data_IF_261486963419
#
_entry.id   IF_261486963419
#
_cell.length_a   1.000
_cell.length_b   1.000
_cell.length_c   1.000
_cell.angle_alpha   90.00
_cell.angle_beta   90.00
_cell.angle_gamma   90.00
#
_symmetry.space_group_name_H-M   'P 1'
#
loop_
_entity.id
_entity.type
_entity.pdbx_description
1 polymer ?
#
# COMPACT_ATOMS: atom_id res chain seq x y z
N UNK A 1 -34.92 33.47 -47.83
CA UNK A 1 -33.06 34.86 -47.98
C UNK A 1 -32.65 34.27 -46.60
N UNK A 2 -31.39 33.66 -46.64
CA UNK A 2 -30.29 33.23 -46.00
C UNK A 2 -29.64 34.26 -44.47
N UNK A 3 -30.03 33.74 -43.65
CA UNK A 3 -28.98 34.36 -42.83
C UNK A 3 -28.24 34.16 -41.95
N UNK A 4 -27.07 33.58 -42.82
CA UNK A 4 -25.44 33.06 -41.82
C UNK A 4 -25.46 34.15 -40.66
N UNK A 5 -25.53 33.98 -39.56
CA UNK A 5 -25.17 34.75 -38.54
C UNK A 5 -23.65 34.40 -37.59
N UNK A 6 -22.78 34.71 -38.52
CA UNK A 6 -20.96 34.91 -38.33
C UNK A 6 -20.91 34.17 -36.81
N UNK A 7 -19.76 32.80 -36.68
CA UNK A 7 -19.42 32.49 -35.25
C UNK A 7 -19.27 33.77 -34.65
N UNK A 8 -19.70 33.58 -33.12
CA UNK A 8 -18.65 34.14 -32.25
C UNK A 8 -17.38 33.84 -31.70
N UNK A 9 -16.36 34.82 -32.64
CA UNK A 9 -15.10 34.16 -31.91
C UNK A 9 -14.85 34.85 -30.81
N UNK A 10 -14.78 33.85 -29.61
CA UNK A 10 -14.45 34.44 -28.45
C UNK A 10 -13.20 35.40 -28.02
N UNK A 11 -13.29 36.63 -28.08
CA UNK A 11 -11.69 37.61 -27.65
C UNK A 11 -11.35 36.84 -26.48
N UNK A 12 -9.97 36.98 -26.47
CA UNK A 12 -9.28 35.96 -25.79
C UNK A 12 -8.74 37.47 -25.29
N UNK A 13 -8.87 37.62 -23.75
CA UNK A 13 -8.21 38.57 -23.10
C UNK A 13 -6.85 38.58 -22.63
N UNK A 14 -6.63 39.52 -22.48
CA UNK A 14 -5.01 39.52 -22.32
C UNK A 14 -4.80 38.70 -21.11
N UNK A 15 -5.05 38.49 -20.56
CA UNK A 15 -5.18 37.81 -18.99
C UNK A 15 -5.32 36.56 -19.22
N UNK A 16 -5.82 35.82 -20.24
CA UNK A 16 -5.84 34.03 -20.38
C UNK A 16 -5.02 33.22 -20.43
N UNK A 17 -3.95 33.64 -20.99
CA UNK A 17 -2.47 32.91 -21.28
C UNK A 17 -2.03 32.99 -19.65
N UNK A 18 -2.27 34.04 -18.70
CA UNK A 18 -1.07 33.63 -17.90
C UNK A 18 -2.01 32.96 -16.57
N UNK A 19 -3.25 33.20 -16.51
CA UNK A 19 -4.50 32.44 -15.69
C UNK A 19 -4.35 30.82 -16.21
N UNK A 20 -4.17 30.98 -17.28
CA UNK A 20 -4.05 29.15 -17.70
C UNK A 20 -3.03 28.37 -17.40
N UNK A 21 -1.75 29.17 -17.70
CA UNK A 21 -0.90 28.68 -17.12
C UNK A 21 -0.60 28.19 -14.87
N UNK A 22 -1.28 29.62 -14.74
CA UNK A 22 -1.17 29.77 -13.43
C UNK A 22 -2.23 28.42 -12.75
N UNK A 23 -3.08 27.61 -13.59
CA UNK A 23 -3.58 27.05 -13.27
C UNK A 23 -3.51 25.54 -13.28
N UNK A 24 -2.70 25.59 -14.60
CA UNK A 24 -1.85 24.08 -14.75
C UNK A 24 -1.02 23.84 -13.19
N UNK A 25 -0.10 25.71 -13.17
CA UNK A 25 1.08 24.91 -12.08
C UNK A 25 0.29 24.99 -10.64
N UNK A 26 -0.61 25.44 -10.45
CA UNK A 26 -1.95 25.26 -8.69
C UNK A 26 -2.19 23.49 -9.45
N UNK A 27 -2.52 23.21 -10.33
CA UNK A 27 -2.80 22.19 -10.29
C UNK A 27 -1.59 20.64 -10.13
N UNK A 28 -0.97 20.69 -10.96
CA UNK A 28 0.84 20.42 -10.18
C UNK A 28 1.33 20.85 -8.70
N UNK A 29 1.00 22.15 -8.21
CA UNK A 29 0.95 21.84 -6.62
C UNK A 29 0.31 21.03 -5.86
N UNK A 30 -0.81 21.01 -6.26
CA UNK A 30 -2.51 20.01 -5.62
C UNK A 30 -1.87 18.79 -5.64
N UNK A 31 -1.26 18.18 -6.89
CA UNK A 31 -0.61 16.87 -7.16
C UNK A 31 0.58 17.06 -6.13
N UNK A 32 1.43 17.48 -5.89
CA UNK A 32 2.63 17.60 -5.01
C UNK A 32 2.28 17.62 -3.49
N UNK A 33 1.21 18.12 -2.92
CA UNK A 33 0.65 18.88 -1.60
C UNK A 33 -0.22 17.58 -1.49
N UNK A 34 0.14 16.61 -1.90
CA UNK A 34 -1.35 15.58 -1.77
C UNK A 34 -1.54 15.24 -0.54
N UNK A 35 -2.41 14.96 0.11
CA UNK A 35 -3.06 15.16 1.63
C UNK A 35 -3.49 13.09 1.96
N UNK A 36 -2.68 12.37 2.59
CA UNK A 36 -3.09 11.36 2.82
C UNK A 36 -4.18 11.00 3.71
N UNK A 37 -5.29 10.13 2.69
CA UNK A 37 -6.94 9.53 3.99
C UNK A 37 -6.66 7.84 3.48
N UNK A 38 -6.61 6.90 4.59
CA UNK A 38 -6.58 5.93 4.45
C UNK A 38 -5.60 5.44 3.67
N UNK A 39 -4.43 5.40 3.73
CA UNK A 39 -3.27 5.28 2.88
C UNK A 39 -3.08 5.53 1.49
N UNK A 40 -3.79 5.86 1.29
CA UNK A 40 -4.25 6.77 -0.38
C UNK A 40 -3.67 8.42 -0.55
N UNK A 41 -3.23 8.62 -1.09
CA UNK A 41 -2.73 10.55 -1.76
C UNK A 41 -3.76 10.49 -2.09
N UNK A 42 -4.86 11.74 -1.36
CA UNK A 42 -6.06 12.42 -2.01
C UNK A 42 -4.84 13.53 -2.54
N UNK A 43 -5.15 13.86 -3.83
CA UNK A 43 -4.60 14.62 -4.52
C UNK A 43 -5.73 15.86 -5.14
N UNK A 44 -5.14 16.75 -5.24
CA UNK A 44 -6.06 18.08 -5.91
C UNK A 44 -6.06 18.62 -7.10
N UNK A 45 -5.52 18.16 -8.22
CA UNK A 45 -4.83 18.80 -9.57
C UNK A 45 -6.36 18.84 -10.15
N UNK A 46 -7.41 17.89 -10.18
CA UNK A 46 -8.10 17.99 -10.99
C UNK A 46 -9.00 18.96 -10.59
N UNK A 47 -8.94 19.55 -9.70
CA UNK A 47 -9.89 20.98 -9.56
C UNK A 47 -9.82 22.13 -10.34
N UNK A 48 -7.79 22.10 -10.30
CA UNK A 48 -7.72 23.12 -11.48
C UNK A 48 -7.82 22.65 -12.84
N UNK A 49 -7.68 21.71 -13.00
CA UNK A 49 -8.11 20.97 -14.59
C UNK A 49 -10.00 21.35 -14.89
N UNK A 50 -10.56 21.10 -13.81
CA UNK A 50 -11.90 21.38 -14.26
C UNK A 50 -12.59 22.87 -14.15
N UNK A 51 -11.68 23.71 -13.64
CA UNK A 51 -11.75 25.33 -13.53
C UNK A 51 -11.52 25.78 -15.00
N UNK A 52 -9.89 25.35 -15.50
CA UNK A 52 -9.55 24.80 -16.68
C UNK A 52 -10.68 25.04 -17.93
N UNK A 53 -11.45 23.84 -17.98
CA UNK A 53 -12.38 23.33 -18.37
C UNK A 53 -13.96 24.17 -18.70
N UNK A 54 -13.90 24.97 -17.51
CA UNK A 54 -15.08 25.95 -16.89
C UNK A 54 -14.79 27.05 -17.55
N UNK A 55 -13.38 27.99 -17.62
CA UNK A 55 -13.37 29.18 -18.25
C UNK A 55 -12.72 28.54 -19.98
N UNK A 56 -12.22 27.89 -19.93
CA UNK A 56 -11.46 27.39 -21.47
C UNK A 56 -11.60 26.97 -22.32
N UNK A 57 -12.84 25.93 -21.67
CA UNK A 57 -13.67 25.51 -22.75
C UNK A 57 -13.07 23.93 -22.89
N UNK A 58 -13.42 23.04 -23.48
CA UNK A 58 -12.85 21.47 -23.52
C UNK A 58 -11.77 21.47 -24.32
N UNK A 59 -11.15 22.11 -25.56
CA UNK A 59 -9.86 21.74 -25.84
C UNK A 59 -8.70 21.85 -24.56
N UNK A 60 -8.65 23.14 -24.60
CA UNK A 60 -8.15 23.79 -23.57
C UNK A 60 -8.32 22.82 -22.10
N UNK A 61 -9.41 22.36 -21.38
CA UNK A 61 -9.04 21.34 -20.33
C UNK A 61 -8.72 20.21 -20.30
N UNK A 62 -9.09 20.12 -21.36
CA UNK A 62 -8.51 18.74 -21.69
C UNK A 62 -6.92 18.81 -21.71
N UNK A 63 -6.27 19.52 -22.49
CA UNK A 63 -4.40 19.95 -22.39
C UNK A 63 -4.28 20.07 -21.11
N UNK A 64 -4.87 21.00 -20.51
CA UNK A 64 -4.49 21.35 -18.80
C UNK A 64 -4.91 19.32 -18.08
N UNK A 65 -5.67 19.14 -18.20
CA UNK A 65 -6.18 17.92 -17.74
C UNK A 65 -4.94 16.75 -17.49
N UNK A 66 -4.40 16.45 -19.21
CA UNK A 66 -3.07 15.92 -19.02
C UNK A 66 -1.92 16.47 -18.88
N UNK A 67 -1.46 17.53 -18.61
CA UNK A 67 -0.54 18.34 -18.12
C UNK A 67 -0.37 17.79 -16.59
N UNK A 68 -1.00 18.71 -16.17
CA UNK A 68 -1.44 18.60 -14.48
C UNK A 68 -1.35 16.93 -13.79
N UNK A 69 -2.36 16.07 -14.49
CA UNK A 69 -2.24 14.20 -14.64
C UNK A 69 -0.70 13.53 -15.08
N UNK A 70 0.00 14.43 -15.76
CA UNK A 70 1.52 13.91 -16.06
C UNK A 70 2.11 14.01 -14.87
N UNK A 71 2.05 14.54 -13.74
CA UNK A 71 3.07 14.26 -12.88
C UNK A 71 2.86 12.96 -12.04
N UNK A 72 1.66 12.47 -12.11
CA UNK A 72 1.35 11.81 -11.48
C UNK A 72 1.71 10.31 -12.28
N UNK A 73 1.90 9.91 -13.81
CA UNK A 73 3.05 8.98 -13.93
C UNK A 73 4.33 8.84 -13.55
N UNK A 74 4.84 10.00 -13.18
CA UNK A 74 6.36 10.10 -12.41
C UNK A 74 5.97 9.84 -11.06
N UNK A 75 5.01 10.06 -10.41
CA UNK A 75 4.88 9.86 -8.98
C UNK A 75 4.67 8.15 -8.74
N UNK A 76 3.80 7.63 -9.81
CA UNK A 76 3.00 6.75 -9.43
C UNK A 76 3.36 5.26 -9.94
N UNK A 77 4.96 6.01 -10.93
CA UNK A 77 5.25 4.50 -12.49
C UNK A 77 3.96 4.14 -13.25
N UNK A 78 2.80 4.59 -12.95
CA UNK A 78 2.13 3.67 -13.78
C UNK A 78 1.08 4.87 -14.66
N UNK A 79 0.45 4.84 -15.64
CA UNK A 79 -0.19 5.44 -16.46
C UNK A 79 -1.55 5.62 -15.99
N UNK A 80 -2.52 5.00 -15.66
CA UNK A 80 -3.80 4.81 -15.44
C UNK A 80 -4.90 6.24 -14.68
N UNK A 81 -3.79 6.77 -13.77
CA UNK A 81 -4.02 7.85 -13.69
C UNK A 81 -4.34 9.43 -14.27
N UNK A 82 -3.47 9.02 -15.00
CA UNK A 82 -3.13 10.01 -16.47
C UNK A 82 -4.57 10.15 -17.45
N UNK A 83 -4.60 8.81 -17.74
CA UNK A 83 -5.90 8.33 -18.35
C UNK A 83 -6.85 8.25 -17.84
N UNK A 84 -7.34 8.09 -16.21
CA UNK A 84 -8.56 8.03 -16.03
C UNK A 84 -8.91 10.17 -15.67
N UNK A 85 -8.15 10.44 -15.28
CA UNK A 85 -7.80 11.94 -14.99
C UNK A 85 -8.37 13.03 -16.12
N UNK A 86 -7.09 12.29 -17.31
CA UNK A 86 -7.82 13.29 -18.80
C UNK A 86 -9.17 12.73 -19.28
N UNK A 87 -9.71 11.89 -19.20
CA UNK A 87 -11.00 10.87 -19.49
C UNK A 87 -12.05 12.02 -19.12
N UNK A 88 -11.77 11.87 -17.72
CA UNK A 88 -12.33 12.85 -17.03
C UNK A 88 -13.07 13.94 -17.22
N UNK A 89 -11.89 15.10 -17.65
CA UNK A 89 -12.05 16.12 -17.93
C UNK A 89 -12.94 16.27 -19.65
N UNK A 90 -12.33 15.19 -20.51
CA UNK A 90 -12.80 14.82 -21.80
C UNK A 90 -14.20 15.04 -21.27
N UNK A 91 -14.48 14.03 -21.16
CA UNK A 91 -15.87 13.32 -21.02
C UNK A 91 -16.77 14.75 -19.57
N UNK A 92 -16.59 14.62 -19.08
CA UNK A 92 -17.24 15.72 -18.22
C UNK A 92 -17.52 17.14 -18.89
N UNK A 93 -16.74 17.52 -19.63
CA UNK A 93 -16.88 18.67 -20.64
C UNK A 93 -17.70 18.57 -21.83
N UNK A 94 -17.70 17.06 -22.17
CA UNK A 94 -18.82 16.72 -23.48
C UNK A 94 -20.10 16.66 -22.65
N UNK A 95 -20.18 16.11 -21.44
CA UNK A 95 -21.89 15.79 -20.88
C UNK A 95 -22.13 17.64 -21.31
N UNK A 96 -21.39 18.55 -20.19
CA UNK A 96 -21.95 20.01 -19.63
C UNK A 96 -22.23 20.18 -21.27
N UNK A 97 -21.29 20.14 -22.79
CA UNK A 97 -21.34 21.16 -23.63
C UNK A 97 -22.60 20.20 -24.38
N UNK A 98 -23.14 19.40 -24.33
CA UNK A 98 -24.23 18.41 -24.86
C UNK A 98 -25.12 18.58 -24.20
N UNK A 99 -25.49 18.06 -23.13
CA UNK A 99 -26.31 17.83 -22.22
C UNK A 99 -26.96 19.10 -21.54
N UNK A 100 -26.03 19.80 -21.10
CA UNK A 100 -26.83 20.97 -19.86
C UNK A 100 -26.83 20.87 -19.14
N UNK A 101 -25.44 20.05 -18.28
CA UNK A 101 -25.92 19.30 -16.72
C UNK A 101 -24.69 19.64 -16.41
N UNK A 102 -25.02 19.94 -14.63
CA UNK A 102 -24.34 20.25 -13.77
C UNK A 102 -22.86 20.05 -13.71
N UNK A 103 -22.03 20.72 -13.80
CA UNK A 103 -20.59 20.16 -13.31
C UNK A 103 -20.50 18.94 -12.84
N UNK A 104 -21.29 19.03 -11.29
CA UNK A 104 -20.98 17.73 -10.72
C UNK A 104 -21.53 16.57 -10.48
N UNK A 105 -22.56 17.34 -11.40
CA UNK A 105 -23.48 15.55 -11.37
C UNK A 105 -23.13 15.02 -12.71
N UNK A 106 -22.25 15.98 -13.85
CA UNK A 106 -21.57 15.33 -15.14
C UNK A 106 -20.44 14.22 -14.49
N UNK A 107 -19.54 14.80 -13.79
CA UNK A 107 -18.08 14.06 -12.88
C UNK A 107 -18.86 13.06 -12.08
N UNK A 108 -19.53 13.31 -11.29
CA UNK A 108 -20.39 11.82 -10.88
C UNK A 108 -20.80 10.57 -11.90
N UNK A 109 -21.44 10.82 -12.89
CA UNK A 109 -21.90 9.95 -13.80
C UNK A 109 -20.79 9.25 -14.27
N UNK A 110 -19.48 9.93 -14.81
CA UNK A 110 -17.87 9.62 -15.58
C UNK A 110 -17.85 8.78 -14.29
N UNK A 111 -17.54 9.12 -13.12
CA UNK A 111 -16.63 8.12 -12.34
C UNK A 111 -17.30 6.48 -12.43
N UNK A 112 -18.66 6.62 -12.19
CA UNK A 112 -19.76 5.83 -12.04
C UNK A 112 -19.52 4.76 -12.99
N UNK A 113 -20.08 5.36 -14.36
CA UNK A 113 -20.03 4.70 -15.64
C UNK A 113 -18.99 4.15 -16.33
N UNK A 114 -17.78 5.15 -16.23
CA UNK A 114 -16.78 5.39 -16.99
C UNK A 114 -15.30 5.46 -16.50
N UNK A 115 -15.59 5.76 -15.36
CA UNK A 115 -14.20 6.30 -14.32
C UNK A 115 -13.83 5.14 -13.88
N UNK A 116 -14.29 4.27 -13.13
CA UNK A 116 -14.56 3.04 -11.88
C UNK A 116 -14.40 1.93 -13.03
N UNK A 117 -15.11 2.02 -14.26
CA UNK A 117 -14.79 0.53 -15.03
C UNK A 117 -13.43 0.56 -15.56
N UNK A 118 -13.55 1.64 -16.52
CA UNK A 118 -12.44 1.96 -17.00
C UNK A 118 -10.73 1.65 -16.01
N UNK A 119 -11.05 2.41 -14.54
CA UNK A 119 -9.58 2.69 -13.99
C UNK A 119 -9.23 0.68 -13.80
N UNK A 120 -10.98 0.42 -12.94
CA UNK A 120 -10.45 -1.00 -12.90
C UNK A 120 -10.09 -2.03 -13.46
N UNK A 121 -10.94 -1.68 -15.12
CA UNK A 121 -10.13 -2.53 -16.16
C UNK A 121 -8.46 -2.44 -16.14
N UNK A 122 -7.83 -1.13 -15.94
CA UNK A 122 -6.64 -0.76 -16.17
C UNK A 122 -5.94 -1.41 -15.21
N UNK A 123 -6.39 -1.68 -14.06
CA UNK A 123 -5.33 -1.76 -12.87
C UNK A 123 -5.79 -3.24 -12.93
N UNK A 124 -6.73 -4.07 -13.29
CA UNK A 124 -6.59 -4.98 -12.84
C UNK A 124 -6.27 -6.22 -14.06
N UNK A 125 -6.35 -5.55 -15.28
CA UNK A 125 -5.82 -6.44 -16.42
C UNK A 125 -4.42 -6.07 -16.72
N UNK A 126 -3.97 -5.15 -16.98
CA UNK A 126 -2.66 -4.54 -17.02
C UNK A 126 -1.67 -4.30 -16.19
N UNK A 127 -1.88 -4.07 -14.68
CA UNK A 127 -1.22 -4.16 -13.60
C UNK A 127 -1.10 -5.43 -12.68
N UNK A 128 -2.27 -6.13 -12.71
CA UNK A 128 -2.32 -7.63 -12.18
C UNK A 128 -2.20 -7.31 -11.17
N UNK A 129 -3.20 -6.37 -10.22
CA UNK A 129 -3.58 -6.20 -9.29
C UNK A 129 -4.37 -6.80 -8.69
N UNK A 130 -4.60 -6.95 -7.40
CA UNK A 130 -5.93 -8.30 -7.36
C UNK A 130 -7.08 -7.39 -7.20
N UNK A 131 -8.52 -7.97 -7.37
CA UNK A 131 -10.04 -7.37 -7.11
C UNK A 131 -10.10 -6.59 -6.20
N UNK A 132 -9.38 -6.51 -4.71
CA UNK A 132 -9.83 -5.92 -3.58
C UNK A 132 -8.85 -4.76 -3.66
N UNK A 133 -7.60 -4.35 -4.23
CA UNK A 133 -6.71 -3.69 -4.29
C UNK A 133 -7.17 -2.21 -5.26
N UNK A 134 -7.38 -2.94 -6.72
CA UNK A 134 -8.32 -2.10 -8.11
C UNK A 134 -9.54 -1.48 -7.15
N UNK A 135 -10.18 -2.22 -6.79
CA UNK A 135 -11.89 -1.90 -6.20
C UNK A 135 -11.37 -0.52 -5.59
N UNK A 136 -10.53 -0.73 -4.33
CA UNK A 136 -10.01 -0.10 -3.53
C UNK A 136 -9.82 1.10 -4.23
N UNK A 137 -8.64 1.23 -4.94
CA UNK A 137 -8.30 2.51 -5.56
C UNK A 137 -9.07 3.22 -6.47
N UNK A 138 -10.15 2.64 -7.45
CA UNK A 138 -10.99 3.14 -8.02
C UNK A 138 -11.53 3.65 -6.90
N UNK A 139 -12.36 3.18 -5.85
CA UNK A 139 -13.61 3.95 -4.94
C UNK A 139 -12.79 5.18 -4.36
N UNK A 140 -11.71 5.44 -3.86
CA UNK A 140 -11.09 6.08 -3.81
C UNK A 140 -10.67 7.37 -4.95
N UNK A 141 -10.05 6.82 -6.02
CA UNK A 141 -10.04 7.88 -6.76
C UNK A 141 -11.68 8.94 -7.58
N UNK A 142 -12.95 7.59 -7.28
CA UNK A 142 -13.86 8.15 -7.92
C UNK A 142 -14.14 9.87 -6.73
N UNK A 143 -14.11 8.95 -5.42
CA UNK A 143 -14.42 10.05 -4.23
C UNK A 143 -13.36 11.24 -4.25
N UNK A 144 -11.96 10.96 -4.89
CA UNK A 144 -11.19 12.25 -5.10
C UNK A 144 -11.77 12.97 -6.13
N UNK A 145 -12.29 12.54 -7.17
CA UNK A 145 -12.75 13.20 -8.34
C UNK A 145 -13.64 14.05 -7.79
N UNK A 146 -14.94 13.28 -7.52
CA UNK A 146 -16.30 14.07 -7.11
C UNK A 146 -16.11 14.96 -5.80
N UNK A 147 -15.19 15.13 -5.33
CA UNK A 147 -14.64 16.08 -4.28
C UNK A 147 -14.13 16.68 -4.78
N UNK A 148 -13.22 17.15 -5.39
CA UNK A 148 -12.29 17.48 -6.59
C UNK A 148 -13.74 18.80 -7.36
N UNK A 149 -14.62 17.95 -8.44
CA UNK A 149 -15.53 18.80 -8.75
C UNK A 149 -16.52 19.61 -8.00
N UNK A 150 -16.48 19.24 -6.93
CA UNK A 150 -17.51 19.83 -5.49
C UNK A 150 -16.69 21.23 -5.42
N UNK A 151 -15.21 20.96 -5.12
CA UNK A 151 -14.46 22.23 -4.80
C UNK A 151 -14.52 22.83 -5.96
N UNK A 152 -14.09 22.83 -7.47
CA UNK A 152 -14.04 23.56 -8.28
C UNK A 152 -15.47 23.96 -8.62
N UNK A 153 -16.42 23.78 -8.66
CA UNK A 153 -17.70 24.10 -8.90
C UNK A 153 -18.32 25.01 -7.39
N UNK A 154 -17.44 25.14 -6.51
CA UNK A 154 -17.77 25.99 -5.10
C UNK A 154 -16.95 27.48 -4.85
N UNK A 155 -15.41 26.87 -5.74
CA UNK A 155 -14.39 28.20 -6.26
C UNK A 155 -15.22 28.98 -7.06
N UNK A 156 -15.60 28.33 -7.98
CA UNK A 156 -16.20 28.74 -9.69
C UNK A 156 -17.70 30.05 -9.09
N UNK A 157 -18.69 29.35 -8.26
CA UNK A 157 -19.78 29.87 -7.60
C UNK A 157 -19.27 31.10 -6.92
N UNK A 158 -18.50 31.03 -5.75
CA UNK A 158 -18.30 32.04 -4.99
C UNK A 158 -17.26 33.40 -6.00
N UNK A 159 -16.31 32.71 -6.72
CA UNK A 159 -15.87 33.95 -7.66
C UNK A 159 -16.99 34.66 -8.62
N UNK A 160 -18.08 33.79 -9.22
CA UNK A 160 -19.09 33.96 -9.90
C UNK A 160 -20.07 34.94 -9.38
N UNK A 161 -20.28 35.24 -8.03
CA UNK A 161 -21.13 35.82 -7.20
C UNK A 161 -20.50 37.18 -6.94
N UNK A 162 -18.78 37.15 -6.35
CA UNK A 162 -18.14 38.19 -5.99
C UNK A 162 -17.80 39.35 -7.22
N UNK A 163 -17.79 38.78 -8.77
CA UNK A 163 -17.72 39.45 -9.40
C UNK A 163 -19.05 39.57 -10.61
N UNK A 164 -19.87 39.60 -10.12
CA UNK A 164 -21.21 38.89 -11.00
C UNK A 164 -21.24 38.32 -12.30
N UNK A 165 -19.78 37.58 -12.48
CA UNK A 165 -19.28 37.04 -13.85
C UNK A 165 -20.56 36.26 -14.95
N UNK A 166 -21.32 35.28 -14.21
CA UNK A 166 -22.12 34.85 -14.55
C UNK A 166 -23.49 34.53 -13.41
N UNK A 167 -24.87 34.28 -13.84
CA UNK A 167 -25.96 33.88 -13.33
C UNK A 167 -25.89 32.58 -13.27
N UNK A 168 -26.22 31.87 -12.23
CA UNK A 168 -26.07 30.39 -11.39
C UNK A 168 -27.36 30.48 -10.65
N UNK A 169 -27.99 29.15 -11.08
CA UNK A 169 -29.49 28.71 -11.06
C UNK A 169 -29.24 28.46 -9.07
N UNK A 170 -30.13 28.73 -8.23
CA UNK A 170 -30.09 28.65 -7.00
C UNK A 170 -30.24 27.38 -6.70
N UNK A 171 -31.33 26.28 -6.98
CA UNK A 171 -31.16 24.90 -7.37
C UNK A 171 -29.85 24.20 -7.14
N UNK A 172 -28.60 24.50 -7.89
CA UNK A 172 -27.47 24.24 -8.44
C UNK A 172 -26.53 24.40 -7.48
N UNK A 173 -27.01 25.71 -6.38
CA UNK A 173 -26.05 26.36 -4.93
C UNK A 173 -26.83 25.27 -4.39
N UNK A 174 -28.02 25.16 -4.41
CA UNK A 174 -28.65 24.26 -3.13
C UNK A 174 -27.80 22.81 -2.86
N UNK A 175 -28.20 22.19 -3.82
CA UNK A 175 -27.56 20.80 -4.28
C UNK A 175 -26.28 20.71 -3.85
N UNK A 176 -25.42 21.53 -4.64
CA UNK A 176 -23.49 21.35 -4.56
C UNK A 176 -23.79 21.77 -2.54
N UNK A 177 -24.13 22.95 -2.04
CA UNK A 177 -24.11 22.73 -1.21
C UNK A 177 -24.57 21.55 0.03
N UNK A 178 -25.39 20.52 -0.16
CA UNK A 178 -26.19 19.76 0.33
C UNK A 178 -24.56 18.71 -0.29
N UNK A 179 -24.39 18.51 -0.65
CA UNK A 179 -23.56 17.70 -1.45
C UNK A 179 -22.56 17.56 -0.59
N UNK A 180 -21.59 18.89 -0.42
CA UNK A 180 -21.04 19.50 0.53
C UNK A 180 -20.82 19.25 2.03
N UNK A 181 -21.85 19.41 2.77
CA UNK A 181 -22.62 19.22 3.81
C UNK A 181 -22.30 17.58 4.29
N UNK A 182 -22.99 16.75 3.15
CA UNK A 182 -22.70 15.37 3.48
C UNK A 182 -21.14 14.45 2.90
N UNK A 183 -20.49 14.90 1.96
CA UNK A 183 -18.99 14.83 1.63
C UNK A 183 -18.08 15.19 2.64
N UNK A 184 -18.22 16.41 2.86
CA UNK A 184 -17.21 16.76 3.63
C UNK A 184 -16.92 16.64 5.05
N UNK A 185 -17.94 16.38 6.09
CA UNK A 185 -17.83 15.61 7.36
C UNK A 185 -17.84 14.00 7.39
N UNK A 186 -18.21 13.54 6.03
CA UNK A 186 -17.57 12.12 5.56
C UNK A 186 -16.34 11.52 5.04
N UNK A 187 -16.05 12.43 4.75
CA UNK A 187 -14.12 12.78 4.31
C UNK A 187 -13.18 13.07 5.59
N UNK A 188 -14.01 13.84 6.65
CA UNK A 188 -13.05 13.92 7.77
C UNK A 188 -13.74 12.69 8.82
N UNK A 189 -14.69 11.93 8.56
CA UNK A 189 -14.81 11.04 9.66
C UNK A 189 -14.05 10.30 9.15
N UNK A 190 -13.69 9.50 7.88
CA UNK A 190 -12.86 8.82 7.21
C UNK A 190 -11.63 8.85 7.16
N UNK A 191 -11.01 10.74 7.36
CA UNK A 191 -8.93 10.44 7.12
C UNK A 191 -9.22 10.17 8.72
N UNK A 192 -9.82 10.80 9.96
CA UNK A 192 -9.79 10.33 11.10
C UNK A 192 -9.38 8.59 11.57
N UNK A 193 -10.92 8.47 10.92
CA UNK A 193 -10.97 6.83 11.12
C UNK A 193 -9.78 5.90 10.83
N UNK A 194 -9.57 6.28 9.76
CA UNK A 194 -8.31 5.66 9.13
C UNK A 194 -7.02 5.65 9.95
N UNK A 195 -6.50 6.94 10.29
CA UNK A 195 -5.17 6.98 11.53
C UNK A 195 -5.42 6.17 12.73
N UNK A 196 -6.38 5.86 13.55
CA UNK A 196 -6.88 5.03 14.02
C UNK A 196 -6.43 3.89 14.06
N UNK A 197 -6.86 3.19 12.62
CA UNK A 197 -7.27 2.13 12.44
C UNK A 197 -6.02 1.24 12.11
N UNK A 198 -4.95 2.13 11.47
CA UNK A 198 -3.62 2.23 11.15
C UNK A 198 -2.76 1.99 11.92
N UNK A 199 -2.67 2.83 12.98
CA UNK A 199 -1.77 3.34 14.28
C UNK A 199 -2.07 1.73 15.22
N UNK A 200 -3.33 1.45 15.11
CA UNK A 200 -4.04 0.00 16.35
C UNK A 200 -3.27 -1.15 15.20
N UNK A 201 -2.90 -1.53 13.39
CA UNK A 201 -2.73 -2.42 13.07
C UNK A 201 -1.03 -2.30 13.10
N UNK A 202 -0.72 -1.17 13.18
CA UNK A 202 0.90 -1.14 13.13
C UNK A 202 1.38 -2.18 14.52
N UNK A 203 0.26 -1.50 15.88
CA UNK A 203 0.63 -1.98 17.01
C UNK A 203 0.30 -3.22 17.15
N UNK A 204 -0.40 -3.85 16.46
CA UNK A 204 -0.86 -5.70 16.63
C UNK A 204 -0.01 -5.69 15.91
N UNK A 205 1.15 -5.97 14.88
CA UNK A 205 1.65 -6.62 13.78
C UNK A 205 3.07 -6.73 15.16
N UNK A 206 3.59 -5.23 15.65
CA UNK A 206 4.77 -4.97 16.27
C UNK A 206 5.04 -6.22 17.63
N UNK A 207 3.22 -6.10 18.24
CA UNK A 207 2.84 -6.85 19.23
C UNK A 207 3.18 -8.17 18.90
N UNK A 208 2.61 -8.95 18.13
CA UNK A 208 2.85 -9.80 17.34
C UNK A 208 3.90 -10.48 16.97
N UNK A 209 4.49 -9.67 16.29
CA UNK A 209 6.05 -9.75 16.04
C UNK A 209 7.13 -10.31 17.40
N UNK A 210 6.89 -9.35 17.97
CA UNK A 210 7.68 -9.55 19.86
C UNK A 210 7.38 -10.44 20.08
N UNK A 211 5.72 -11.15 20.21
CA UNK A 211 5.68 -12.33 20.94
C UNK A 211 6.17 -13.49 20.57
N UNK A 212 5.75 -13.64 19.14
CA UNK A 212 6.34 -14.65 18.02
C UNK A 212 8.14 -15.01 18.24
N UNK A 213 8.96 -13.91 18.14
CA UNK A 213 10.21 -14.20 18.38
C UNK A 213 10.44 -14.88 19.79
N UNK A 214 9.73 -13.84 21.42
CA UNK A 214 9.64 -14.70 22.16
C UNK A 214 9.32 -16.02 22.24
N UNK A 215 8.32 -16.84 21.78
CA UNK A 215 8.15 -17.95 21.94
C UNK A 215 9.12 -18.95 21.15
N UNK A 216 9.23 -18.56 20.41
CA UNK A 216 10.72 -19.22 19.10
C UNK A 216 12.11 -19.22 20.23
N UNK A 217 12.39 -17.76 20.88
CA UNK A 217 13.39 -18.05 21.67
C UNK A 217 13.01 -18.91 22.99
N UNK A 218 12.17 -18.86 23.57
CA UNK A 218 11.73 -19.70 24.87
C UNK A 218 11.38 -20.96 24.64
N UNK A 219 10.93 -21.52 22.94
CA UNK A 219 10.80 -22.63 22.69
C UNK A 219 12.34 -23.02 22.26
N UNK A 220 13.48 -22.34 22.00
CA UNK A 220 14.77 -23.36 21.40
C UNK A 220 15.54 -23.21 22.75
N UNK A 221 15.45 -22.39 23.94
CA UNK A 221 16.13 -22.34 25.21
C UNK A 221 15.52 -23.69 25.92
N UNK A 222 14.20 -24.30 25.84
CA UNK A 222 13.16 -25.35 26.45
C UNK A 222 13.53 -26.41 25.76
N UNK A 223 14.01 -26.57 24.49
CA UNK A 223 14.71 -27.43 23.47
C UNK A 223 16.15 -27.47 23.83
N UNK A 224 17.01 -26.71 24.37
CA UNK A 224 18.19 -27.19 24.60
C UNK A 224 18.30 -27.81 25.63
N UNK A 225 17.53 -26.92 26.93
CA UNK A 225 17.84 -27.65 28.27
C UNK A 225 16.90 -28.63 29.03
N UNK A 226 16.19 -29.06 28.04
CA UNK A 226 15.37 -30.44 28.06
C UNK A 226 16.18 -31.62 27.24
N UNK A 227 16.90 -31.23 26.72
CA UNK A 227 18.33 -32.42 26.38
C UNK A 227 19.93 -32.17 26.65
N UNK A 228 19.85 -31.25 27.67
CA UNK A 228 20.86 -30.97 28.43
C UNK A 228 21.10 -32.06 29.94
N UNK A 229 19.71 -32.27 30.22
CA UNK A 229 19.50 -32.99 31.41
C UNK A 229 19.66 -34.46 31.24
N UNK A 230 19.53 -34.78 30.06
CA UNK A 230 19.89 -36.17 30.48
C UNK A 230 21.18 -36.51 29.67
N UNK A 231 21.76 -35.41 29.23
CA UNK A 231 23.47 -35.83 29.31
C UNK A 231 23.88 -35.99 30.28
N UNK A 232 23.98 -34.16 31.54
CA UNK A 232 24.18 -34.15 32.40
C UNK A 232 24.01 -35.60 33.40
N UNK A 233 22.89 -36.58 33.05
CA UNK A 233 22.60 -37.54 33.91
C UNK A 233 23.59 -38.80 34.33
N UNK A 234 23.92 -38.88 32.13
CA UNK A 234 25.06 -39.49 31.98
C UNK A 234 26.38 -39.35 32.14
N UNK A 235 26.81 -37.95 32.37
CA UNK A 235 27.84 -37.72 32.88
C UNK A 235 28.48 -38.17 34.10
N UNK A 236 26.76 -37.75 35.00
CA UNK A 236 26.94 -38.09 36.35
C UNK A 236 27.56 -39.73 36.41
N UNK A 237 26.91 -40.52 35.63
CA UNK A 237 26.58 -42.08 35.64
C UNK A 237 28.03 -42.48 35.48
N UNK A 238 28.64 -41.93 34.25
CA UNK A 238 30.15 -42.01 33.88
C UNK A 238 31.03 -41.85 34.84
N UNK A 239 31.42 -41.09 35.73
CA UNK A 239 32.02 -41.21 37.21
C UNK A 239 31.81 -42.20 38.17
N UNK A 240 30.88 -42.96 37.92
CA UNK A 240 30.37 -43.85 38.78
C UNK A 240 31.00 -45.41 38.54
N UNK A 241 30.60 -45.95 37.00
CA UNK A 241 30.44 -47.17 36.61
C UNK A 241 31.37 -47.23 35.09
N UNK A 242 31.62 -48.10 34.62
CA UNK A 242 32.84 -48.80 33.49
C UNK A 242 32.20 -48.09 32.22
N UNK A 243 32.87 -47.92 31.44
CA UNK A 243 32.49 -47.65 29.76
C UNK A 243 31.94 -48.62 29.25
N UNK A 244 32.00 -49.99 29.68
CA UNK A 244 31.28 -51.22 28.89
C UNK A 244 30.13 -51.01 29.20
N UNK A 245 29.90 -50.85 30.28
CA UNK A 245 28.55 -50.75 30.93
C UNK A 245 27.83 -49.19 30.99
N UNK A 246 28.30 -48.20 30.65
CA UNK A 246 27.81 -46.86 30.54
C UNK A 246 27.48 -47.05 28.41
N UNK A 247 28.00 -47.96 27.84
CA UNK A 247 27.35 -47.81 26.44
C UNK A 247 26.05 -48.17 25.82
N UNK A 248 25.49 -49.29 27.30
CA UNK A 248 23.94 -49.60 27.12
C UNK A 248 22.70 -48.36 27.70
N UNK A 249 23.24 -47.42 28.46
CA UNK A 249 22.60 -46.25 29.12
C UNK A 249 22.48 -45.42 28.06
N UNK A 250 23.75 -45.06 27.06
CA UNK A 250 24.25 -43.87 26.01
C UNK A 250 23.10 -44.42 24.86
N UNK A 251 23.09 -45.84 24.21
CA UNK A 251 21.89 -46.02 23.47
C UNK A 251 20.14 -45.89 24.19
N UNK A 252 20.14 -46.17 25.20
CA UNK A 252 18.93 -45.79 25.52
C UNK A 252 18.99 -44.36 25.96
N UNK A 253 19.20 -43.57 26.12
CA UNK A 253 19.48 -41.98 25.97
C UNK A 253 18.87 -41.51 24.65
N UNK A 254 19.83 -41.80 23.61
CA UNK A 254 20.33 -41.72 22.08
C UNK A 254 18.40 -42.43 21.42
N UNK A 255 17.68 -43.57 21.80
CA UNK A 255 16.65 -43.91 21.27
C UNK A 255 15.75 -42.79 22.30
N UNK A 256 15.39 -42.72 23.22
CA UNK A 256 14.59 -41.85 23.67
C UNK A 256 14.23 -40.32 22.99
N UNK A 257 15.59 -39.73 22.02
CA UNK A 257 15.48 -38.55 21.71
C UNK A 257 16.14 -38.76 20.01
N UNK A 258 15.36 -38.81 19.20
CA UNK A 258 16.08 -38.44 18.23
C UNK A 258 17.03 -37.53 17.35
N UNK A 259 16.91 -36.56 18.43
CA UNK A 259 17.81 -35.28 17.88
C UNK A 259 19.02 -36.01 18.66
N UNK A 260 19.66 -36.46 19.73
CA UNK A 260 20.92 -36.87 20.14
C UNK A 260 21.30 -37.91 18.26
N UNK A 261 22.14 -36.78 18.00
CA UNK A 261 23.07 -37.39 16.41
C UNK A 261 24.12 -38.52 17.13
N UNK A 262 24.84 -38.35 17.60
CA UNK A 262 25.77 -38.81 18.89
C UNK A 262 26.22 -38.60 19.90
N UNK A 263 26.69 -39.12 20.82
CA UNK A 263 26.72 -39.05 22.09
C UNK A 263 28.52 -39.99 22.33
N UNK A 264 29.05 -39.31 22.92
CA UNK A 264 30.09 -39.94 23.18
C UNK A 264 30.80 -39.62 24.55
N UNK A 265 31.82 -40.64 25.31
CA UNK A 265 32.36 -40.78 26.16
C UNK A 265 33.96 -40.86 25.93
N UNK A 266 34.82 -39.66 26.79
CA UNK A 266 35.90 -39.41 26.47
C UNK A 266 36.94 -39.72 27.60
N UNK A 267 37.79 -40.12 27.61
CA UNK A 267 39.21 -40.33 28.76
C UNK A 267 39.65 -38.89 29.03
N UNK A 268 40.39 -38.57 29.94
CA UNK A 268 41.45 -37.90 29.95
C UNK A 268 42.01 -37.42 29.18
N UNK A 269 42.43 -38.25 28.40
CA UNK A 269 43.46 -37.84 27.07
C UNK A 269 42.64 -37.94 25.85
N UNK A 270 41.10 -37.29 26.02
CA UNK A 270 40.30 -37.10 24.80
C UNK A 270 40.07 -38.26 23.82
N UNK A 271 40.30 -39.33 24.13
CA UNK A 271 40.44 -40.73 23.56
C UNK A 271 38.80 -41.39 23.61
N UNK A 272 38.24 -41.69 23.21
CA UNK A 272 36.56 -42.43 22.82
C UNK A 272 37.08 -43.77 23.57
N UNK A 273 36.53 -43.89 24.55
CA UNK A 273 35.84 -44.51 25.49
C UNK A 273 34.41 -45.71 25.26
N UNK A 274 33.63 -44.74 24.96
CA UNK A 274 32.18 -45.61 24.72
C UNK A 274 31.60 -44.43 23.81
N UNK A 275 30.66 -44.96 22.59
CA UNK A 275 30.02 -44.08 21.32
C UNK A 275 28.65 -44.27 21.10
N UNK A 276 27.76 -43.80 20.65
CA UNK A 276 26.43 -43.97 20.24
C UNK A 276 26.51 -43.88 19.34
N UNK A 277 25.91 -44.02 17.72
CA UNK A 277 25.99 -45.05 17.61
C UNK A 277 27.37 -45.57 17.41
N UNK A 278 27.80 -47.00 17.59
CA UNK A 278 28.88 -47.61 17.61
C UNK A 278 30.08 -47.55 16.68
N UNK A 279 28.79 -47.34 15.25
CA UNK A 279 29.83 -46.92 13.96
C UNK A 279 29.51 -45.47 13.41
N UNK A 280 30.02 -45.40 12.67
CA UNK A 280 29.82 -44.03 11.81
C UNK A 280 28.81 -44.01 10.69
N UNK A 281 29.19 -43.46 9.53
CA UNK A 281 28.48 -43.45 8.22
C UNK A 281 29.11 -44.05 7.44
N UNK A 282 30.36 -44.47 7.61
CA UNK A 282 31.70 -45.03 7.10
C UNK A 282 31.36 -46.66 7.40
N UNK A 283 30.52 -46.92 8.37
CA UNK A 283 30.71 -48.42 8.88
C UNK A 283 32.14 -48.62 9.93
N UNK A 284 33.07 -47.55 10.04
CA UNK A 284 33.87 -47.65 10.71
C UNK A 284 33.55 -47.25 12.57
N UNK A 285 34.17 -48.03 13.91
CA UNK A 285 33.91 -47.54 15.03
C UNK A 285 34.95 -46.68 15.32
N UNK A 286 33.87 -45.75 15.89
CA UNK A 286 34.88 -44.32 17.04
C UNK A 286 35.42 -44.63 17.76
N UNK A 287 35.46 -46.19 18.69
CA UNK A 287 35.90 -46.09 19.92
C UNK A 287 37.63 -46.35 19.71
N UNK A 288 38.23 -45.79 20.57
CA UNK A 288 39.89 -45.37 20.26
C UNK A 288 40.20 -44.75 19.78
N UNK A 289 39.53 -43.45 18.89
CA UNK A 289 40.03 -42.64 18.29
C UNK A 289 40.05 -41.43 18.99
N UNK A 290 41.16 -40.69 19.09
CA UNK A 290 41.56 -39.58 20.02
C UNK A 290 40.87 -37.85 19.14
N UNK A 291 40.45 -36.85 20.24
CA UNK A 291 39.99 -35.91 19.89
C UNK A 291 40.73 -34.70 20.37
N UNK A 292 42.30 -34.70 21.21
CA UNK A 292 42.59 -33.58 21.61
C UNK A 292 43.21 -32.37 20.90
N UNK A 293 42.60 -32.65 19.51
CA UNK A 293 43.58 -32.03 18.40
C UNK A 293 42.23 -31.01 18.15
N UNK A 294 41.37 -31.40 18.74
CA UNK A 294 40.09 -30.78 17.64
C UNK A 294 39.60 -30.08 18.84
N UNK A 295 38.96 -28.57 18.20
CA UNK A 295 38.07 -27.70 18.97
C UNK A 295 36.60 -28.34 19.26
N UNK A 296 36.53 -28.62 20.46
CA UNK A 296 34.88 -29.09 20.91
C UNK A 296 33.43 -28.49 20.53
N UNK A 297 33.75 -26.73 19.67
CA UNK A 297 32.63 -26.62 19.31
C UNK A 297 33.78 -26.15 17.75
N UNK A 298 32.50 -26.97 16.74
CA UNK A 298 33.02 -26.15 15.30
C UNK A 298 33.06 -25.56 15.03
N UNK A 299 34.33 -24.32 14.39
CA UNK A 299 34.02 -22.97 13.95
C UNK A 299 33.13 -22.76 12.82
#
# INVERSE_FOLDING_TARGET
MTGTTSANVTRSSRYDVPVYLALIAAGLAGNYFKFSILNADFIFGSIFALLALQRFGLGRGIIAAAAIAGYTYFAWNHPYALITMTAEVAVVGWIITRRRMNLLMADTLYWLFIGIPLGFFCFYVFADFPVSNALFLMTKQAVNGIANALVARLIFTGYAFRFSTATISFRETVVNLMVFFVLCPALIMLALGSRVDLTETDRNIRASLIRDSRRVTDSLEDWVENRKIPIMHLASMAAKIPPQQMQSHMEQTRMSDINFLRIVLLDKQATITAIVPLTDEFGQSGIGKNFADRPFIPA
#
